data_IF_218371345375
#
_entry.id   IF_218371345375
#
_cell.length_a   1.000
_cell.length_b   1.000
_cell.length_c   1.000
_cell.angle_alpha   90.00
_cell.angle_beta   90.00
_cell.angle_gamma   90.00
#
_symmetry.space_group_name_H-M   'P 1'
#
loop_
_entity.id
_entity.type
_entity.pdbx_description
1 polymer ?
#
# COMPACT_ATOMS: atom_id res chain seq x y z
N UNK A 1 -14.80 0.82 14.55
CA UNK A 1 -14.17 0.17 13.68
C UNK A 1 -13.06 0.52 13.17
N UNK A 2 -12.08 -1.06 12.81
CA UNK A 2 -10.83 -0.48 12.46
C UNK A 2 -10.41 -0.06 11.25
N UNK A 3 -9.25 0.48 11.98
CA UNK A 3 -8.27 1.59 10.53
C UNK A 3 -7.11 0.95 10.15
N UNK A 4 -6.26 1.04 9.27
CA UNK A 4 -4.77 0.61 9.42
C UNK A 4 -4.33 1.61 8.44
N UNK A 5 -2.73 1.98 8.46
CA UNK A 5 -2.31 2.81 7.93
C UNK A 5 -0.99 2.24 7.49
N UNK A 6 -0.31 2.43 6.21
CA UNK A 6 1.16 1.89 6.44
C UNK A 6 1.82 2.60 5.38
N UNK A 7 2.66 3.62 5.16
CA UNK A 7 3.60 4.45 4.59
C UNK A 7 4.44 3.71 3.74
N UNK A 8 4.61 3.76 2.17
CA UNK A 8 5.38 3.15 0.99
C UNK A 8 6.08 4.46 0.86
N UNK A 9 7.60 4.31 0.93
CA UNK A 9 8.57 5.31 0.53
C UNK A 9 9.07 4.47 -0.64
N UNK A 10 9.62 5.45 -1.37
CA UNK A 10 10.32 5.22 -2.89
C UNK A 10 11.74 6.07 -2.90
N UNK A 11 12.67 5.31 -2.86
CA UNK A 11 13.87 6.45 -3.58
C UNK A 11 14.57 5.87 -5.21
N UNK A 12 13.70 6.61 -6.25
CA UNK A 12 13.69 6.09 -7.65
C UNK A 12 15.08 7.16 -8.58
N UNK A 13 15.84 6.26 -8.85
CA UNK A 13 17.11 6.94 -9.25
C UNK A 13 16.81 7.92 -10.65
N UNK A 14 15.49 7.67 -11.14
CA UNK A 14 15.37 8.67 -12.29
C UNK A 14 14.26 9.64 -12.12
N UNK A 15 14.13 10.86 -12.60
CA UNK A 15 13.33 11.76 -12.54
C UNK A 15 12.21 11.39 -12.76
N UNK A 16 11.55 10.39 -13.72
CA UNK A 16 10.31 9.73 -13.25
C UNK A 16 10.53 7.94 -14.22
N UNK A 17 9.59 7.28 -12.77
CA UNK A 17 9.49 5.82 -13.19
C UNK A 17 8.06 5.69 -12.51
N UNK A 18 7.76 4.78 -13.38
CA UNK A 18 6.44 3.72 -12.79
C UNK A 18 6.92 2.42 -11.92
N UNK A 19 6.19 2.45 -11.37
CA UNK A 19 6.54 1.81 -9.63
C UNK A 19 5.12 0.81 -9.35
N UNK A 20 4.68 -0.52 -9.82
CA UNK A 20 3.97 -1.59 -9.49
C UNK A 20 3.96 -1.88 -8.02
N UNK A 21 2.72 -1.03 -7.26
CA UNK A 21 3.33 -1.21 -6.04
C UNK A 21 1.50 -2.54 -5.34
N UNK A 22 1.13 -2.97 -6.06
CA UNK A 22 0.09 -4.27 -6.23
C UNK A 22 0.47 -4.90 -5.12
N UNK A 23 1.47 -5.60 -4.83
CA UNK A 23 2.22 -6.29 -3.77
C UNK A 23 2.22 -5.52 -2.43
N UNK A 24 2.66 -5.00 -2.47
CA UNK A 24 3.00 -3.94 -0.81
C UNK A 24 1.72 -3.64 -0.71
N UNK A 25 0.51 -3.26 -1.39
CA UNK A 25 -0.36 -2.94 -0.94
C UNK A 25 -1.31 -4.09 -0.43
N UNK A 26 -1.19 -5.18 -1.17
CA UNK A 26 -2.21 -6.48 -1.04
C UNK A 26 -1.56 -7.06 0.46
N UNK A 27 0.24 -7.13 1.05
CA UNK A 27 0.48 -7.35 2.21
C UNK A 27 -0.09 -6.20 2.87
N UNK A 28 -0.41 -4.79 2.95
CA UNK A 28 -0.75 -3.80 3.77
C UNK A 28 -2.20 -4.36 4.13
N UNK A 29 -3.08 -4.92 3.31
CA UNK A 29 -4.82 -5.48 3.50
C UNK A 29 -4.26 -6.60 3.99
N UNK A 30 -3.37 -7.74 3.94
CA UNK A 30 -3.12 -9.07 4.95
C UNK A 30 -2.74 -8.82 6.23
N UNK A 31 -1.77 -7.47 6.88
CA UNK A 31 -1.62 -7.22 7.53
C UNK A 31 -3.13 -6.34 8.57
N UNK A 32 -3.42 -5.99 7.73
CA UNK A 32 -4.72 -4.95 8.36
C UNK A 32 -6.04 -5.83 8.80
N UNK A 33 -5.73 -7.28 8.72
CA UNK A 33 -6.75 -7.76 9.06
C UNK A 33 -8.02 -7.57 9.24
N UNK A 34 -8.72 -6.56 8.05
CA UNK A 34 -9.85 -6.09 7.66
C UNK A 34 -10.54 -6.56 6.88
N UNK A 35 -11.44 -7.50 7.00
CA UNK A 35 -12.23 -8.75 5.83
C UNK A 35 -13.05 -7.79 4.79
N UNK A 36 -13.79 -6.19 5.68
CA UNK A 36 -14.67 -6.47 4.47
C UNK A 36 -14.26 -4.46 5.15
N UNK A 37 -14.46 -3.99 3.43
CA UNK A 37 -14.06 -2.09 3.81
C UNK A 37 -13.28 -1.77 2.53
N UNK A 38 -13.11 -0.58 2.32
CA UNK A 38 -12.67 0.15 1.42
C UNK A 38 -10.82 0.50 2.01
N UNK A 39 -10.07 0.27 0.73
CA UNK A 39 -8.46 1.09 0.49
C UNK A 39 -8.19 2.04 0.27
N UNK A 40 -7.58 3.13 0.61
CA UNK A 40 -7.13 4.38 -0.20
C UNK A 40 -5.92 4.06 -0.17
N UNK A 41 -5.19 4.44 -1.27
CA UNK A 41 -4.31 4.67 -1.91
C UNK A 41 -3.41 5.69 -2.50
#
# INVERSE_FOLDING_TARGET
MKSYRKDLWFNIPSRRQFINITNQVAEAIEESKIKEGLVLV
#
